data_IF_775877665109
#
_entry.id   IF_775877665109
#
_cell.length_a   1.000
_cell.length_b   1.000
_cell.length_c   1.000
_cell.angle_alpha   90.00
_cell.angle_beta   90.00
_cell.angle_gamma   90.00
#
_symmetry.space_group_name_H-M   'P 1'
#
loop_
_entity.id
_entity.type
_entity.pdbx_description
1 polymer ?
#
# COMPACT_ATOMS: atom_id res chain seq x y z
N UNK A 1 -42.87 9.97 -40.43
CA UNK A 1 -43.01 10.43 -39.14
C UNK A 1 -44.11 10.79 -39.34
N UNK A 2 -45.16 10.86 -39.77
CA UNK A 2 -46.80 11.36 -39.71
C UNK A 2 -47.64 10.74 -38.49
N UNK A 3 -47.23 9.65 -38.23
CA UNK A 3 -47.93 8.37 -37.43
C UNK A 3 -48.06 9.00 -35.71
N UNK A 4 -47.19 9.94 -35.76
CA UNK A 4 -47.07 10.25 -33.91
C UNK A 4 -47.35 11.50 -33.85
N UNK A 5 -48.04 12.11 -34.93
CA UNK A 5 -48.71 14.03 -34.78
C UNK A 5 -50.08 13.59 -34.78
N UNK A 6 -51.06 12.87 -35.67
CA UNK A 6 -52.15 12.74 -35.87
C UNK A 6 -52.93 11.81 -34.15
N UNK A 7 -51.93 11.74 -33.51
CA UNK A 7 -53.15 10.99 -32.33
C UNK A 7 -52.31 11.96 -31.24
N UNK A 8 -51.36 12.62 -31.35
CA UNK A 8 -50.92 13.87 -29.87
C UNK A 8 -51.59 15.29 -30.19
N UNK A 9 -52.82 15.41 -31.66
CA UNK A 9 -52.97 16.63 -31.70
C UNK A 9 -52.44 17.68 -31.95
N UNK A 10 -51.30 17.10 -33.04
CA UNK A 10 -50.37 17.98 -33.66
C UNK A 10 -50.51 18.29 -35.30
N UNK A 11 -51.10 19.23 -35.81
CA UNK A 11 -50.63 19.59 -37.21
C UNK A 11 -49.35 19.52 -37.65
N UNK A 12 -48.87 18.57 -38.31
CA UNK A 12 -47.78 18.59 -38.84
C UNK A 12 -47.43 18.79 -40.49
N UNK A 13 -48.74 19.40 -41.50
CA UNK A 13 -48.87 19.08 -42.67
C UNK A 13 -48.29 20.37 -43.70
N UNK A 14 -47.15 19.91 -44.09
CA UNK A 14 -46.55 21.31 -44.98
C UNK A 14 -45.09 21.62 -44.22
N UNK A 15 -44.45 21.08 -43.26
CA UNK A 15 -42.99 21.65 -42.54
C UNK A 15 -42.32 20.71 -43.10
N UNK A 16 -41.59 21.34 -43.41
CA UNK A 16 -39.42 20.75 -44.10
C UNK A 16 -39.11 19.78 -42.59
N UNK A 17 -38.13 18.67 -43.50
CA UNK A 17 -37.58 17.52 -42.39
C UNK A 17 -37.44 18.13 -41.17
N UNK A 18 -36.38 19.67 -41.53
CA UNK A 18 -35.51 19.94 -40.26
C UNK A 18 -36.62 20.58 -39.31
N UNK A 19 -37.54 21.08 -39.47
CA UNK A 19 -38.56 21.89 -39.03
C UNK A 19 -39.42 20.78 -38.00
N UNK A 20 -39.57 20.03 -38.77
CA UNK A 20 -40.56 18.75 -38.02
C UNK A 20 -39.48 18.26 -36.52
N UNK A 21 -38.35 18.12 -36.41
CA UNK A 21 -37.50 17.29 -35.96
C UNK A 21 -37.38 18.08 -34.68
N UNK A 22 -37.20 19.72 -35.31
CA UNK A 22 -37.03 20.66 -34.14
C UNK A 22 -38.54 20.88 -33.18
N UNK A 23 -39.38 20.69 -33.81
CA UNK A 23 -41.11 20.97 -33.03
C UNK A 23 -41.19 19.31 -32.51
N UNK A 24 -40.75 18.65 -32.85
CA UNK A 24 -40.84 17.21 -32.17
C UNK A 24 -40.30 17.03 -30.87
N UNK A 25 -38.69 17.48 -31.10
CA UNK A 25 -38.23 17.61 -30.03
C UNK A 25 -38.44 19.07 -29.03
N UNK A 26 -38.66 19.56 -29.37
CA UNK A 26 -39.84 20.79 -28.24
C UNK A 26 -40.93 20.34 -27.91
N UNK A 27 -41.54 19.72 -28.51
CA UNK A 27 -42.90 18.95 -28.04
C UNK A 27 -42.57 17.52 -27.02
N UNK A 28 -41.55 17.02 -27.61
CA UNK A 28 -40.96 16.01 -26.29
C UNK A 28 -40.07 16.69 -24.80
N UNK A 29 -40.05 17.61 -25.03
CA UNK A 29 -39.48 18.41 -23.77
C UNK A 29 -40.82 18.70 -23.08
N UNK A 30 -41.63 19.09 -23.51
CA UNK A 30 -42.47 20.22 -23.09
C UNK A 30 -43.62 19.16 -22.59
N UNK A 31 -43.93 17.91 -23.17
CA UNK A 31 -44.79 16.94 -22.91
C UNK A 31 -44.42 15.43 -22.03
N UNK A 32 -43.07 15.64 -21.62
CA UNK A 32 -42.19 14.40 -20.97
C UNK A 32 -42.54 13.42 -22.26
N UNK A 33 -42.85 13.26 -23.29
CA UNK A 33 -43.60 11.92 -23.87
C UNK A 33 -41.98 11.58 -24.86
N UNK A 34 -41.17 10.88 -24.47
CA UNK A 34 -40.30 9.96 -25.41
C UNK A 34 -40.88 10.02 -26.65
N UNK A 35 -39.84 10.51 -28.09
CA UNK A 35 -40.26 10.16 -29.30
C UNK A 35 -39.31 9.49 -29.74
N UNK A 36 -39.80 8.54 -30.61
CA UNK A 36 -38.80 7.25 -31.06
C UNK A 36 -37.36 7.76 -31.63
N UNK A 37 -37.15 8.90 -31.81
CA UNK A 37 -36.12 9.82 -32.46
C UNK A 37 -35.11 10.00 -31.87
N UNK A 38 -35.34 10.20 -30.47
CA UNK A 38 -34.24 10.18 -29.47
C UNK A 38 -34.08 9.06 -28.51
N UNK A 39 -34.02 8.04 -28.55
CA UNK A 39 -33.89 6.77 -28.44
C UNK A 39 -34.10 6.87 -26.40
N UNK A 40 -35.00 7.87 -26.19
CA UNK A 40 -35.41 7.73 -25.06
C UNK A 40 -36.66 6.72 -24.54
N UNK A 41 -37.06 6.43 -23.48
CA UNK A 41 -38.29 5.80 -23.16
C UNK A 41 -38.62 6.09 -21.62
N UNK A 42 -40.00 5.81 -21.06
CA UNK A 42 -40.69 6.03 -19.60
C UNK A 42 -39.64 4.81 -18.88
N UNK A 43 -38.56 4.87 -17.94
CA UNK A 43 -38.16 4.29 -17.50
C UNK A 43 -39.12 3.81 -15.97
N UNK A 44 -39.97 2.45 -15.56
CA UNK A 44 -40.11 2.20 -13.75
C UNK A 44 -38.93 2.53 -13.00
N UNK A 45 -39.16 2.26 -11.92
CA UNK A 45 -38.69 2.29 -10.71
C UNK A 45 -38.73 0.79 -10.00
N UNK A 46 -37.87 -0.09 -10.19
CA UNK A 46 -37.94 -1.45 -9.86
C UNK A 46 -38.29 -1.84 -8.24
N UNK A 47 -37.94 -1.13 -7.16
CA UNK A 47 -38.24 -0.91 -6.07
C UNK A 47 -39.70 -0.25 -6.56
N UNK A 48 -40.24 0.83 -6.47
CA UNK A 48 -41.77 1.32 -6.05
C UNK A 48 -42.88 0.91 -6.69
N UNK A 49 -42.19 1.27 -8.22
CA UNK A 49 -43.04 0.27 -9.72
C UNK A 49 -43.63 2.04 -10.26
N UNK A 50 -43.24 2.76 -9.75
CA UNK A 50 -44.04 4.38 -10.10
C UNK A 50 -42.95 4.78 -11.49
N UNK A 51 -43.37 5.98 -12.49
CA UNK A 51 -42.22 6.27 -13.73
C UNK A 51 -41.50 7.20 -13.34
N UNK A 52 -39.99 7.19 -13.59
CA UNK A 52 -39.42 8.63 -13.74
C UNK A 52 -40.07 9.51 -14.28
N UNK A 53 -39.45 10.84 -13.45
CA UNK A 53 -40.02 11.90 -13.58
C UNK A 53 -39.65 12.10 -15.22
N UNK A 54 -38.44 11.94 -15.61
CA UNK A 54 -38.23 12.27 -16.81
C UNK A 54 -37.94 10.82 -17.83
N UNK A 55 -37.66 11.01 -19.15
CA UNK A 55 -37.86 10.06 -20.13
C UNK A 55 -35.90 9.78 -20.02
N UNK A 56 -35.31 8.40 -19.83
CA UNK A 56 -34.11 8.46 -19.54
C UNK A 56 -33.81 7.43 -21.22
N UNK A 57 -32.28 7.98 -21.66
CA UNK A 57 -31.44 7.49 -22.45
C UNK A 57 -31.52 5.73 -22.41
N UNK A 58 -31.97 5.23 -23.49
CA UNK A 58 -31.55 3.85 -23.35
C UNK A 58 -31.16 3.33 -24.22
N UNK A 59 -29.72 2.14 -24.55
CA UNK A 59 -29.03 1.68 -25.48
C UNK A 59 -28.67 0.35 -24.87
N UNK A 60 -28.08 -0.34 -26.14
CA UNK A 60 -26.75 -1.27 -26.29
C UNK A 60 -25.83 -0.90 -26.19
N UNK A 61 -25.06 -0.46 -25.12
CA UNK A 61 -23.63 -0.60 -25.47
C UNK A 61 -22.58 -1.80 -25.03
N UNK A 62 -21.67 -1.58 -25.90
CA UNK A 62 -20.98 -2.82 -26.02
C UNK A 62 -19.40 -2.43 -24.94
N UNK A 63 -19.91 -3.32 -23.86
CA UNK A 63 -18.79 -3.26 -22.81
C UNK A 63 -17.89 -3.70 -22.80
N UNK A 64 -16.33 -3.57 -22.78
CA UNK A 64 -14.98 -4.90 -22.34
C UNK A 64 -14.90 -4.27 -20.77
N UNK A 65 -15.11 -5.74 -21.01
CA UNK A 65 -14.32 -6.41 -19.22
C UNK A 65 -12.30 -6.16 -19.16
N UNK A 66 -11.90 -5.27 -18.86
CA UNK A 66 -10.56 -5.56 -18.42
C UNK A 66 -10.15 -7.25 -17.46
N UNK A 67 -8.99 -7.18 -17.61
CA UNK A 67 -8.10 -7.92 -16.92
C UNK A 67 -8.08 -7.74 -15.76
N UNK A 68 -8.11 -6.35 -14.90
CA UNK A 68 -7.68 -6.01 -13.78
C UNK A 68 -8.74 -6.32 -12.94
N UNK A 69 -8.31 -7.25 -12.31
CA UNK A 69 -9.38 -8.20 -11.09
C UNK A 69 -9.14 -8.29 -9.82
N UNK A 70 -9.91 -7.78 -9.62
CA UNK A 70 -9.47 -7.12 -7.57
C UNK A 70 -8.70 -8.60 -7.08
N UNK A 71 -9.44 -9.93 -7.41
CA UNK A 71 -8.77 -11.15 -6.75
C UNK A 71 -6.81 -10.91 -6.82
N UNK A 72 -6.42 -10.45 -8.23
CA UNK A 72 -4.95 -10.70 -8.56
C UNK A 72 -4.36 -9.30 -7.78
N UNK A 73 -5.29 -8.79 -7.22
CA UNK A 73 -4.52 -7.54 -6.75
C UNK A 73 -4.12 -7.13 -4.73
N UNK A 74 -5.53 -8.05 -4.47
CA UNK A 74 -5.13 -8.27 -3.04
C UNK A 74 -4.18 -9.21 -2.47
N UNK A 75 -3.45 -8.15 -1.52
CA UNK A 75 -2.38 -8.77 -1.03
C UNK A 75 -1.97 -8.49 0.57
N UNK A 76 -1.75 -8.93 1.57
CA UNK A 76 -1.28 -8.88 2.97
C UNK A 76 -0.09 -9.49 3.33
N UNK A 77 0.31 -9.12 4.45
CA UNK A 77 1.81 -9.48 4.71
C UNK A 77 1.74 -9.29 6.16
N UNK A 78 1.67 -10.57 7.46
CA UNK A 78 2.06 -10.51 8.66
C UNK A 78 3.50 -10.66 8.82
N UNK A 79 3.87 -11.92 8.89
CA UNK A 79 5.59 -12.36 8.94
C UNK A 79 5.69 -12.99 7.32
N UNK A 80 7.03 -13.09 7.34
CA UNK A 80 7.47 -14.35 5.96
C UNK A 80 9.23 -13.95 5.80
N UNK A 81 9.14 -14.33 4.57
CA UNK A 81 10.89 -14.72 4.46
C UNK A 81 11.55 -12.99 4.79
N UNK A 82 12.65 -13.25 4.83
CA UNK A 82 13.74 -11.87 4.65
C UNK A 82 15.05 -11.92 4.01
N UNK A 83 15.65 -11.21 3.60
CA UNK A 83 16.48 -11.17 3.18
C UNK A 83 17.92 -11.63 4.35
N UNK A 84 18.63 -12.68 3.61
CA UNK A 84 19.53 -12.68 4.67
C UNK A 84 21.15 -11.94 4.79
N UNK A 85 21.12 -10.94 3.88
CA UNK A 85 21.93 -9.83 4.08
C UNK A 85 21.25 -8.51 5.00
N UNK A 86 20.71 -7.86 4.59
CA UNK A 86 20.04 -6.68 4.91
C UNK A 86 19.11 -7.63 6.19
N UNK A 87 18.37 -8.35 6.15
CA UNK A 87 17.26 -8.77 7.17
C UNK A 87 16.06 -8.05 6.72
N UNK A 88 16.05 -7.10 5.65
CA UNK A 88 14.74 -6.56 5.64
C UNK A 88 13.91 -7.81 4.73
N UNK A 89 12.25 -7.31 4.84
CA UNK A 89 11.38 -8.00 3.60
C UNK A 89 11.81 -8.58 2.31
N UNK A 90 11.46 -9.65 1.61
CA UNK A 90 11.72 -9.51 0.17
C UNK A 90 10.45 -9.15 -0.16
N UNK A 91 11.12 -8.26 -1.52
CA UNK A 91 9.71 -8.17 -2.57
C UNK A 91 8.86 -8.75 -3.17
N UNK A 92 7.43 -8.06 -3.75
CA UNK A 92 6.88 -9.31 -4.97
C UNK A 92 5.72 -10.23 -3.92
N UNK A 93 4.33 -9.86 -4.30
CA UNK A 93 3.13 -11.05 -4.10
C UNK A 93 3.93 -12.14 -3.64
N UNK A 94 4.55 -13.41 -5.44
CA UNK A 94 5.02 -14.27 -5.28
C UNK A 94 5.78 -15.15 -3.97
N UNK A 95 6.46 -13.88 -3.37
CA UNK A 95 7.46 -14.46 -2.55
C UNK A 95 7.07 -14.21 -1.04
N UNK A 96 5.75 -13.23 -0.96
CA UNK A 96 4.98 -13.26 0.38
C UNK A 96 5.54 -12.12 0.54
N UNK A 97 5.95 -11.41 0.27
CA UNK A 97 7.00 -9.87 -0.14
C UNK A 97 6.61 -8.76 0.57
N UNK A 98 7.19 -8.21 1.36
CA UNK A 98 6.28 -6.65 1.99
C UNK A 98 6.33 -6.05 1.33
N UNK A 99 5.35 -4.42 1.68
CA UNK A 99 4.95 -3.47 0.70
C UNK A 99 6.79 -2.44 1.01
N UNK A 100 7.06 -1.80 -0.14
CA UNK A 100 8.00 -0.94 0.16
C UNK A 100 7.66 0.36 0.69
N UNK A 101 8.27 0.38 1.79
CA UNK A 101 7.92 2.24 2.36
C UNK A 101 9.39 2.57 1.89
N UNK A 102 8.98 3.76 1.62
CA UNK A 102 10.11 4.47 0.59
C UNK A 102 10.03 6.17 1.21
N UNK A 103 11.17 7.04 0.33
CA UNK A 103 11.63 7.85 0.67
C UNK A 103 10.31 9.02 0.50
N UNK A 104 9.42 9.02 -0.33
CA UNK A 104 7.93 9.65 -0.37
C UNK A 104 7.50 9.49 0.76
N UNK A 105 7.42 8.38 1.39
CA UNK A 105 6.02 7.73 2.61
C UNK A 105 7.13 8.33 3.80
N UNK A 106 8.48 8.18 3.67
CA UNK A 106 9.05 8.84 5.22
C UNK A 106 8.91 10.20 5.48
N UNK A 107 9.03 11.06 3.98
CA UNK A 107 8.82 12.51 4.09
C UNK A 107 7.74 13.13 4.12
N UNK A 108 6.26 11.87 4.17
CA UNK A 108 5.17 12.39 4.59
C UNK A 108 5.20 11.90 6.09
N UNK A 109 5.37 11.34 6.85
CA UNK A 109 5.59 10.63 8.22
C UNK A 109 6.37 11.88 9.03
N UNK A 110 7.67 12.07 8.28
CA UNK A 110 8.23 13.32 9.34
C UNK A 110 7.78 14.80 9.04
N UNK A 111 7.18 15.05 8.06
CA UNK A 111 6.15 16.49 7.92
C UNK A 111 4.83 16.29 8.68
N UNK A 112 4.46 15.24 9.33
CA UNK A 112 3.15 14.98 10.11
C UNK A 112 3.66 15.26 11.35
N UNK A 113 5.30 15.04 11.25
CA UNK A 113 5.80 14.72 12.87
C UNK A 113 5.58 13.40 13.56
N UNK A 114 5.44 12.01 13.14
CA UNK A 114 4.95 11.29 13.58
C UNK A 114 6.16 10.13 14.05
N UNK A 115 7.35 11.06 14.88
CA UNK A 115 8.29 10.14 14.83
C UNK A 115 8.46 9.00 15.53
N UNK A 116 7.47 8.69 16.46
CA UNK A 116 7.63 7.13 16.80
C UNK A 116 6.85 6.34 15.81
N UNK A 117 6.14 6.37 14.79
CA UNK A 117 5.25 5.42 13.96
C UNK A 117 6.41 5.36 12.89
N UNK A 118 7.10 6.28 12.76
CA UNK A 118 8.19 6.65 11.81
C UNK A 118 9.53 5.40 12.34
N UNK A 119 9.48 5.72 13.49
CA UNK A 119 10.82 4.57 14.47
C UNK A 119 10.53 3.36 14.08
N UNK A 120 8.77 3.09 14.79
CA UNK A 120 8.56 1.60 14.52
C UNK A 120 8.40 0.93 12.97
N UNK A 121 8.07 1.75 12.22
CA UNK A 121 8.47 1.52 10.55
C UNK A 121 9.54 0.96 10.40
N UNK A 122 11.33 2.10 10.31
CA UNK A 122 12.27 1.88 10.22
C UNK A 122 12.90 0.76 10.96
N UNK A 123 12.65 0.37 12.03
CA UNK A 123 13.05 -0.54 12.83
C UNK A 123 12.33 -1.67 13.42
N UNK A 124 11.47 -2.01 14.55
CA UNK A 124 11.04 -3.28 14.46
C UNK A 124 9.81 -4.34 13.10
N UNK A 125 9.69 -3.65 11.85
CA UNK A 125 8.55 -3.84 11.44
C UNK A 125 9.75 -3.97 10.20
N UNK A 126 11.06 -3.82 10.31
CA UNK A 126 11.38 -4.00 8.83
C UNK A 126 12.96 -4.97 8.98
N UNK A 127 13.85 -4.41 9.83
CA UNK A 127 15.42 -4.90 9.83
C UNK A 127 15.98 -5.21 10.91
N UNK A 128 15.25 -4.92 12.35
CA UNK A 128 16.07 -5.12 13.67
C UNK A 128 14.96 -6.47 14.14
N UNK A 129 16.17 -7.79 14.06
CA UNK A 129 15.97 -8.89 13.94
C UNK A 129 15.63 -9.28 15.57
N UNK A 130 15.98 -8.58 16.66
CA UNK A 130 15.72 -8.93 18.04
C UNK A 130 14.79 -8.28 18.67
N UNK A 131 14.60 -6.82 18.27
CA UNK A 131 13.49 -6.16 18.31
C UNK A 131 11.91 -6.67 17.74
N UNK A 132 12.22 -7.44 16.76
CA UNK A 132 10.86 -7.91 16.26
C UNK A 132 10.57 -9.17 16.86
N UNK A 133 11.06 -10.32 17.13
CA UNK A 133 10.98 -11.27 18.25
C UNK A 133 10.92 -10.51 19.44
N UNK A 134 10.97 -9.71 19.99
CA UNK A 134 10.65 -9.44 21.23
C UNK A 134 9.14 -8.86 21.44
N UNK A 135 9.22 -7.67 20.68
CA UNK A 135 7.84 -6.95 19.97
C UNK A 135 7.12 -8.13 19.61
N UNK A 136 6.94 -8.99 18.68
CA UNK A 136 6.39 -10.01 19.00
C UNK A 136 6.03 -10.84 19.70
N UNK A 137 6.72 -11.20 21.13
CA UNK A 137 6.52 -12.04 21.93
C UNK A 137 5.47 -10.94 23.09
N UNK A 138 6.37 -9.76 23.23
CA UNK A 138 5.47 -8.68 23.90
C UNK A 138 3.80 -8.83 23.64
N UNK A 139 3.53 -8.19 22.43
CA UNK A 139 2.11 -8.28 21.67
C UNK A 139 1.40 -9.32 22.43
N UNK A 140 2.04 -10.81 22.20
CA UNK A 140 1.21 -11.98 22.50
C UNK A 140 1.25 -11.56 23.96
N UNK A 141 2.20 -11.66 25.05
CA UNK A 141 1.92 -11.45 26.22
C UNK A 141 1.35 -10.20 26.84
N UNK A 142 0.94 -9.14 26.11
CA UNK A 142 0.35 -7.84 26.51
C UNK A 142 1.18 -6.98 27.15
N UNK A 143 2.87 -7.48 27.25
CA UNK A 143 3.63 -6.24 27.55
C UNK A 143 3.84 -5.52 26.91
N UNK A 144 4.33 -4.13 26.98
CA UNK A 144 5.11 -3.05 26.75
C UNK A 144 6.01 -3.40 25.96
N UNK A 145 6.27 -2.68 24.76
CA UNK A 145 7.43 -2.86 23.51
C UNK A 145 8.55 -1.94 23.94
N UNK A 146 9.81 -2.96 24.08
CA UNK A 146 10.84 -2.37 24.17
C UNK A 146 11.57 -1.26 23.18
N UNK A 147 12.70 -0.28 23.31
CA UNK A 147 12.42 0.41 22.47
C UNK A 147 13.69 -0.19 21.69
N UNK A 148 13.53 -0.08 20.09
CA UNK A 148 13.71 -0.36 18.78
C UNK A 148 15.51 -0.52 18.97
N UNK A 149 16.79 -1.55 18.41
CA UNK A 149 17.76 -1.29 18.26
C UNK A 149 17.96 -0.36 17.29
N UNK A 150 19.60 -0.70 17.03
CA UNK A 150 19.91 -0.38 16.07
C UNK A 150 19.69 -0.99 14.26
N UNK A 151 19.23 -0.36 13.01
CA UNK A 151 18.90 -0.93 12.00
C UNK A 151 20.30 -2.30 11.67
N UNK A 152 19.97 -3.34 11.29
CA UNK A 152 20.49 -4.46 10.49
C UNK A 152 21.19 -3.70 9.28
N UNK A 153 20.82 -2.83 8.72
CA UNK A 153 21.37 -2.04 7.16
C UNK A 153 22.03 -1.38 7.83
N UNK A 154 22.22 -0.53 8.75
CA UNK A 154 23.00 0.31 9.07
C UNK A 154 24.46 -0.33 9.04
N UNK A 155 24.24 -1.60 10.30
CA UNK A 155 25.49 -2.21 10.36
C UNK A 155 26.61 -2.67 9.32
N UNK A 156 25.07 -2.93 8.16
CA UNK A 156 25.45 -3.53 6.63
C UNK A 156 26.62 -2.04 6.06
N UNK A 157 25.87 -1.60 6.17
CA UNK A 157 26.75 0.15 5.65
C UNK A 157 28.21 0.37 6.20
N UNK A 158 28.12 0.38 7.67
CA UNK A 158 29.27 0.85 8.16
C UNK A 158 30.20 -0.23 7.71
N UNK A 159 30.05 -1.54 7.55
CA UNK A 159 31.11 -2.32 7.02
C UNK A 159 31.66 -2.28 5.51
N UNK A 160 30.41 -2.04 5.06
CA UNK A 160 30.43 -1.57 3.53
C UNK A 160 31.57 -0.60 3.36
N UNK A 161 31.42 0.42 4.68
CA UNK A 161 32.95 1.83 4.55
C UNK A 161 33.66 1.21 5.16
N UNK A 162 34.18 0.42 6.58
CA UNK A 162 35.06 -0.68 6.68
C UNK A 162 35.51 -1.12 5.19
N UNK A 163 34.86 -2.15 4.43
CA UNK A 163 35.82 -2.66 3.38
C UNK A 163 36.36 -1.78 2.34
N UNK A 164 36.30 -0.64 2.38
CA UNK A 164 36.93 0.46 1.42
C UNK A 164 37.89 1.11 2.07
N UNK A 165 38.93 0.44 3.14
CA UNK A 165 39.57 1.13 4.38
C UNK A 165 39.24 2.46 4.80
N UNK A 166 37.95 2.60 5.04
CA UNK A 166 37.61 3.62 5.65
C UNK A 166 37.09 3.44 7.46
N UNK A 167 37.91 3.90 8.09
CA UNK A 167 37.99 3.88 9.70
C UNK A 167 36.76 4.81 10.02
N UNK A 168 35.80 3.62 10.05
CA UNK A 168 34.27 4.33 11.02
C UNK A 168 33.92 4.28 11.72
N UNK A 169 33.88 4.85 12.87
CA UNK A 169 33.69 4.42 14.56
C UNK A 169 32.05 5.49 15.38
N UNK A 170 31.82 4.76 15.55
CA UNK A 170 30.40 5.97 16.29
C UNK A 170 30.63 6.19 17.60
N UNK A 171 31.14 7.59 18.00
CA UNK A 171 31.30 7.17 19.51
C UNK A 171 29.93 8.43 20.23
N UNK A 172 29.50 7.43 21.08
CA UNK A 172 28.30 8.21 22.06
C UNK A 172 28.74 9.55 22.64
N UNK A 173 27.98 10.07 23.12
CA UNK A 173 27.97 11.25 24.18
C UNK A 173 28.87 11.02 25.28
N UNK A 174 28.72 9.79 26.18
CA UNK A 174 29.88 9.32 27.19
C UNK A 174 31.38 9.31 26.66
N UNK A 175 31.34 8.57 25.44
CA UNK A 175 32.86 8.87 24.87
C UNK A 175 33.15 7.42 24.73
N UNK A 176 32.18 6.16 24.75
CA UNK A 176 32.06 5.24 24.47
C UNK A 176 32.05 4.93 22.72
N UNK A 177 32.90 4.24 22.63
CA UNK A 177 32.91 3.73 21.20
C UNK A 177 32.46 2.55 20.38
N UNK A 178 31.72 2.27 19.93
CA UNK A 178 30.84 1.50 19.30
C UNK A 178 30.96 0.86 18.45
N UNK A 179 31.50 -0.43 18.66
CA UNK A 179 32.03 -0.96 17.93
C UNK A 179 30.78 -2.34 16.87
N UNK A 180 30.67 -1.91 16.02
CA UNK A 180 29.55 -2.63 14.68
C UNK A 180 30.16 -3.64 14.50
N UNK A 181 30.92 -4.62 14.69
CA UNK A 181 31.63 -5.85 14.65
C UNK A 181 30.59 -6.88 14.71
N UNK A 182 30.94 -8.30 14.22
CA UNK A 182 30.42 -9.75 15.40
C UNK A 182 31.01 -8.82 16.76
N UNK A 183 30.33 -9.12 18.11
CA UNK A 183 30.53 -9.70 18.97
C UNK A 183 31.11 -10.91 19.37
N UNK A 184 32.20 -11.15 18.23
CA UNK A 184 32.99 -12.21 19.03
C UNK A 184 33.49 -12.04 20.56
N UNK A 185 32.73 -11.25 21.34
CA UNK A 185 33.37 -12.07 22.81
C UNK A 185 32.85 -13.43 22.03
N UNK A 186 34.02 -14.10 21.38
CA UNK A 186 34.22 -15.67 21.66
C UNK A 186 33.96 -15.59 23.16
N UNK A 187 32.88 -16.34 23.40
CA UNK A 187 32.78 -17.00 25.05
C UNK A 187 34.16 -17.33 25.33
N UNK A 188 34.85 -16.08 25.71
CA UNK A 188 36.00 -16.59 26.87
C UNK A 188 35.79 -17.68 27.51
N UNK A 189 36.10 -19.24 26.83
CA UNK A 189 36.12 -20.28 27.61
C UNK A 189 36.53 -20.52 28.75
N UNK A 190 36.13 -20.52 30.20
CA UNK A 190 36.22 -20.65 31.39
C UNK A 190 37.80 -21.02 31.20
N UNK A 191 38.49 -20.33 31.64
CA UNK A 191 40.16 -21.26 32.21
C UNK A 191 39.88 -21.85 32.79
N UNK A 192 39.67 -23.02 32.73
CA UNK A 192 39.84 -24.46 33.41
C UNK A 192 41.25 -24.76 33.47
N UNK A 193 41.92 -24.59 34.94
CA UNK A 193 42.76 -24.51 34.89
C UNK A 193 43.89 -26.42 34.97
N UNK A 194 43.31 -26.50 34.54
CA UNK A 194 43.29 -28.27 33.57
C UNK A 194 44.18 -28.13 32.38
N UNK A 195 44.99 -27.58 32.02
CA UNK A 195 46.11 -27.61 30.07
C UNK A 195 47.53 -27.28 31.08
N UNK A 196 47.95 -28.06 30.29
CA UNK A 196 49.60 -27.83 29.66
C UNK A 196 49.70 -26.34 30.03
N UNK A 197 49.38 -25.54 29.93
CA UNK A 197 49.72 -23.93 29.94
C UNK A 197 49.55 -23.33 31.39
N UNK A 198 48.90 -23.80 32.47
CA UNK A 198 48.91 -23.09 33.86
C UNK A 198 49.58 -23.47 34.45
N UNK A 199 51.11 -23.51 34.38
CA UNK A 199 52.09 -23.31 35.06
C UNK A 199 53.42 -23.03 34.64
N UNK A 200 53.20 -21.81 33.50
CA UNK A 200 53.82 -20.57 33.52
C UNK A 200 54.33 -19.63 34.16
N UNK A 201 55.13 -19.83 35.27
CA UNK A 201 55.26 -18.63 36.22
C UNK A 201 55.52 -17.16 35.75
N UNK A 202 54.04 -16.66 36.17
CA UNK A 202 54.44 -14.64 36.09
C UNK A 202 55.67 -14.39 36.01
N UNK A 203 56.38 -13.57 35.53
CA UNK A 203 57.63 -13.07 35.09
C UNK A 203 57.14 -11.75 35.66
N UNK A 204 58.10 -10.97 37.06
CA UNK A 204 58.36 -10.04 37.53
C UNK A 204 58.25 -9.35 36.19
#
# INVERSE_FOLDING_TARGET
MGWGSEERGQETSGLSHDDLLLQATAYSQKANDPLPTLGKMILYDGNTGNPYDQPVTVGIIYMFKLAHLVEDKVHTRATGPYSLVTQQPLGGKAQFGGQRFGEMEVWALEAYGAAYILQEMLTIKSDDVQGRVKAYESIVKGLPIEEPGIPASFKVLVKELQSLALAVEAVTDSGEVLHFGRDERRAQLPKLGMGLLGFAPDKL
#
